data_IF_446780224479
#
_entry.id   IF_446780224479
#
_cell.length_a   1.000
_cell.length_b   1.000
_cell.length_c   1.000
_cell.angle_alpha   90.00
_cell.angle_beta   90.00
_cell.angle_gamma   90.00
#
_symmetry.space_group_name_H-M   'P 1'
#
loop_
_entity.id
_entity.type
_entity.pdbx_description
1 polymer ?
#
# COMPACT_ATOMS: atom_id res chain seq x y z
N UNK A 1 -13.37 -4.31 11.79
CA UNK A 1 -12.87 -5.48 12.55
C UNK A 1 -13.50 -5.36 13.37
N UNK A 2 -14.51 -6.44 13.94
CA UNK A 2 -14.96 -6.70 15.73
C UNK A 2 -13.99 -6.65 16.47
N UNK A 3 -13.68 -5.53 17.33
CA UNK A 3 -12.59 -5.29 18.17
C UNK A 3 -13.37 -5.92 19.38
N UNK A 4 -13.27 -6.96 19.56
CA UNK A 4 -13.72 -7.51 20.93
C UNK A 4 -13.37 -6.69 22.17
N UNK A 5 -13.93 -6.23 22.05
CA UNK A 5 -13.91 -5.20 24.01
C UNK A 5 -13.83 -6.80 25.04
N UNK A 6 -12.38 -6.48 25.75
CA UNK A 6 -12.17 -7.45 26.91
C UNK A 6 -12.65 -7.11 28.36
N UNK A 7 -13.73 -7.71 28.38
CA UNK A 7 -15.06 -7.64 29.39
C UNK A 7 -14.32 -8.03 30.68
N UNK A 8 -13.96 -6.68 31.41
CA UNK A 8 -13.78 -6.54 32.93
C UNK A 8 -14.25 -7.17 33.72
N UNK A 9 -13.53 -7.92 34.94
CA UNK A 9 -14.88 -8.71 35.70
C UNK A 9 -14.39 -7.34 37.47
N UNK A 10 -13.55 -6.70 36.74
CA UNK A 10 -13.38 -5.90 38.61
C UNK A 10 -11.99 -6.12 39.10
N UNK A 11 -11.68 -7.61 38.69
CA UNK A 11 -10.23 -8.05 39.29
C UNK A 11 -8.84 -7.59 38.94
N UNK A 12 -8.42 -7.21 39.90
CA UNK A 12 -6.93 -6.58 39.44
C UNK A 12 -5.41 -7.68 39.71
N UNK A 13 -4.29 -6.96 39.51
CA UNK A 13 -3.04 -7.77 39.57
C UNK A 13 -2.56 -7.00 39.87
N UNK A 14 -1.00 -6.98 40.88
CA UNK A 14 -0.11 -6.27 41.19
C UNK A 14 0.62 -6.32 39.96
N UNK A 15 1.50 -5.19 39.26
CA UNK A 15 2.77 -5.48 39.05
C UNK A 15 3.74 -4.34 38.81
N UNK A 16 5.09 -4.25 38.62
CA UNK A 16 5.89 -3.09 38.75
C UNK A 16 6.93 -3.34 38.27
N UNK A 17 7.71 -1.83 37.98
CA UNK A 17 8.41 -1.50 37.21
C UNK A 17 9.74 -0.37 37.66
N UNK A 18 10.73 -0.16 36.89
CA UNK A 18 11.60 0.88 38.15
C UNK A 18 10.73 2.13 38.48
N UNK A 19 9.51 2.66 38.15
CA UNK A 19 8.71 3.87 38.21
C UNK A 19 7.66 3.30 39.25
N UNK A 20 7.54 2.27 39.69
CA UNK A 20 6.84 1.85 40.98
C UNK A 20 5.77 0.68 40.82
N UNK A 21 4.80 0.69 41.79
CA UNK A 21 3.53 -0.58 41.44
C UNK A 21 2.55 0.19 40.63
N UNK A 22 1.61 -0.98 39.78
CA UNK A 22 0.30 -0.41 39.76
C UNK A 22 -0.72 -1.88 39.31
N UNK A 23 -1.84 -1.23 39.56
CA UNK A 23 -2.87 -2.64 39.68
C UNK A 23 -3.84 -2.88 38.04
N UNK A 24 -3.04 -3.63 37.38
CA UNK A 24 -3.36 -3.70 36.23
C UNK A 24 -5.01 -4.98 36.32
N UNK A 25 -5.82 -4.43 35.13
CA UNK A 25 -6.55 -5.42 35.36
C UNK A 25 -6.85 -7.36 34.94
N UNK A 26 -7.34 -7.95 35.70
CA UNK A 26 -6.83 -9.27 35.80
C UNK A 26 -6.58 -10.12 34.15
N UNK A 27 -7.75 -9.51 33.57
CA UNK A 27 -8.05 -10.16 31.88
C UNK A 27 -6.85 -9.51 31.14
N UNK A 28 -5.93 -8.41 31.60
CA UNK A 28 -5.13 -8.16 30.05
C UNK A 28 -4.01 -9.06 30.29
N UNK A 29 -3.05 -9.51 29.28
CA UNK A 29 -2.34 -9.77 29.27
C UNK A 29 -1.00 -9.04 29.11
N UNK A 30 -1.02 -7.79 28.23
CA UNK A 30 0.15 -6.66 29.00
C UNK A 30 -0.02 -6.36 30.07
N UNK A 31 0.78 -5.80 30.65
CA UNK A 31 1.71 -5.45 31.61
C UNK A 31 1.70 -3.62 32.22
N UNK A 32 2.50 -3.56 33.44
CA UNK A 32 2.56 -2.10 34.16
C UNK A 32 3.23 -1.15 32.75
N UNK A 33 4.32 -1.83 31.82
CA UNK A 33 4.77 -1.00 31.18
C UNK A 33 4.15 -0.31 29.69
N UNK A 34 3.14 -1.35 29.41
CA UNK A 34 2.11 -1.29 28.59
C UNK A 34 0.68 -0.03 29.24
N UNK A 35 0.77 -0.09 29.94
CA UNK A 35 -0.21 0.58 31.18
C UNK A 35 0.26 1.69 30.96
N UNK A 36 1.39 2.61 31.82
CA UNK A 36 1.88 3.76 31.20
C UNK A 36 2.01 3.90 30.06
N UNK A 37 2.49 3.43 28.88
CA UNK A 37 2.24 3.67 27.42
C UNK A 37 1.19 3.99 26.99
N UNK A 38 0.11 3.48 27.75
CA UNK A 38 -1.11 3.96 27.38
C UNK A 38 -2.11 5.24 27.87
N UNK A 39 -1.01 5.73 29.11
CA UNK A 39 -1.31 6.67 29.57
C UNK A 39 -0.92 8.01 29.20
N UNK A 40 -0.18 7.38 28.70
CA UNK A 40 1.26 8.76 28.10
C UNK A 40 0.81 9.15 26.75
N UNK A 41 0.65 8.03 25.69
CA UNK A 41 -0.13 8.35 24.74
C UNK A 41 -1.39 8.26 24.01
N UNK A 42 -2.40 9.45 24.24
CA UNK A 42 -3.49 9.22 23.46
C UNK A 42 -3.37 10.02 22.78
N UNK A 43 -2.83 9.76 21.45
CA UNK A 43 -2.23 10.61 20.34
C UNK A 43 -2.89 10.46 19.13
N UNK A 44 -2.90 9.29 18.37
CA UNK A 44 -3.49 9.25 17.18
C UNK A 44 -4.87 8.30 16.82
N UNK A 45 -5.21 7.74 18.38
CA UNK A 45 -6.01 6.61 18.16
C UNK A 45 -5.87 5.86 17.69
N UNK A 46 -4.77 5.94 16.99
CA UNK A 46 -4.40 4.34 16.21
C UNK A 46 -3.84 3.22 16.40
N UNK A 47 -4.02 2.19 17.32
CA UNK A 47 -3.51 1.23 17.90
C UNK A 47 -2.17 0.23 17.20
N UNK A 48 -1.53 -0.57 17.99
CA UNK A 48 -0.70 -1.67 17.45
C UNK A 48 -1.69 -2.78 16.85
N UNK A 49 -2.85 -3.03 17.12
CA UNK A 49 -3.97 -4.11 16.94
C UNK A 49 -4.16 -3.82 15.27
N UNK A 50 -4.06 -2.47 14.62
CA UNK A 50 -4.81 -1.98 13.70
C UNK A 50 -3.99 -2.85 12.56
N UNK A 51 -3.04 -3.49 12.83
CA UNK A 51 -1.71 -3.68 11.72
C UNK A 51 -0.90 -5.00 12.61
N UNK A 52 -2.17 -6.01 12.47
CA UNK A 52 -1.58 -7.52 12.80
C UNK A 52 -0.58 -8.32 12.22
N UNK A 53 0.07 -7.79 11.26
CA UNK A 53 1.17 -8.34 10.56
C UNK A 53 2.55 -7.96 11.88
N UNK A 54 2.27 -6.54 12.28
CA UNK A 54 3.48 -5.89 12.81
C UNK A 54 3.29 -6.65 14.49
N UNK A 55 2.52 -7.25 14.86
CA UNK A 55 1.94 -8.28 15.71
C UNK A 55 2.71 -9.35 15.62
N UNK A 56 2.75 -9.79 14.31
CA UNK A 56 3.16 -11.36 13.99
C UNK A 56 4.74 -11.73 13.48
N UNK A 57 5.08 -10.42 13.53
CA UNK A 57 6.42 -10.24 13.09
C UNK A 57 7.60 -10.01 14.88
N UNK A 58 6.51 -9.22 15.64
CA UNK A 58 7.05 -8.76 16.72
C UNK A 58 7.02 -9.97 17.68
N UNK A 59 6.28 -11.19 17.12
CA UNK A 59 6.40 -12.85 17.80
C UNK A 59 7.26 -13.50 17.45
N UNK A 60 7.58 -13.17 15.92
CA UNK A 60 8.51 -14.24 15.45
C UNK A 60 9.96 -13.61 15.55
N UNK A 61 10.16 -12.27 15.76
CA UNK A 61 11.37 -12.11 16.58
C UNK A 61 11.60 -12.33 18.00
N UNK A 62 10.72 -12.32 18.99
CA UNK A 62 10.87 -13.00 20.23
C UNK A 62 10.58 -14.46 20.27
N UNK A 63 10.23 -15.33 19.15
CA UNK A 63 10.42 -16.89 18.98
C UNK A 63 12.12 -16.79 18.74
N UNK A 64 12.30 -16.58 17.40
CA UNK A 64 13.45 -16.55 17.29
C UNK A 64 14.76 -16.49 17.73
N UNK A 65 14.58 -15.04 18.77
CA UNK A 65 15.28 -14.69 19.95
C UNK A 65 15.52 -15.66 21.23
N UNK A 66 14.39 -16.48 21.24
CA UNK A 66 14.23 -17.36 22.95
C UNK A 66 14.47 -18.48 22.04
N UNK A 67 14.61 -19.26 20.99
CA UNK A 67 15.45 -20.34 19.93
C UNK A 67 17.16 -19.52 20.22
N UNK A 68 17.56 -19.10 20.00
CA UNK A 68 18.99 -18.14 20.12
C UNK A 68 19.13 -18.63 21.23
N UNK A 69 18.52 -17.89 22.39
CA UNK A 69 18.95 -17.76 23.90
C UNK A 69 18.97 -19.19 24.42
N UNK A 70 18.39 -19.69 24.47
CA UNK A 70 17.89 -21.75 24.92
C UNK A 70 19.29 -21.72 23.99
N UNK A 71 19.42 -21.89 22.94
CA UNK A 71 20.87 -22.80 22.17
C UNK A 71 22.12 -22.15 22.61
N UNK A 72 22.05 -20.93 23.28
CA UNK A 72 23.64 -20.76 23.76
C UNK A 72 23.41 -20.94 25.46
N UNK A 73 21.93 -21.95 25.84
CA UNK A 73 22.25 -21.80 26.94
C UNK A 73 21.96 -20.38 28.20
N UNK A 74 21.74 -19.05 27.41
CA UNK A 74 21.27 -18.21 28.36
C UNK A 74 19.85 -18.54 28.71
N UNK A 75 18.85 -18.98 28.42
CA UNK A 75 17.67 -18.84 28.94
C UNK A 75 17.35 -20.66 29.00
N UNK A 76 16.77 -20.68 30.07
CA UNK A 76 15.72 -21.86 30.75
C UNK A 76 15.16 -22.79 29.43
N UNK A 77 15.61 -24.14 29.11
CA UNK A 77 14.63 -24.32 27.83
C UNK A 77 12.85 -24.92 28.33
N UNK A 78 12.65 -24.92 29.76
CA UNK A 78 11.10 -24.72 29.89
C UNK A 78 10.49 -23.42 29.75
N UNK A 79 11.57 -22.23 29.70
CA UNK A 79 11.09 -20.82 29.98
C UNK A 79 10.96 -20.39 28.29
N UNK A 80 12.23 -20.72 27.70
CA UNK A 80 11.98 -20.61 26.47
C UNK A 80 11.03 -21.35 25.38
N UNK A 81 10.55 -22.56 25.69
CA UNK A 81 9.53 -23.52 25.09
C UNK A 81 8.62 -23.00 25.44
N UNK A 82 7.65 -22.50 26.53
CA UNK A 82 6.76 -21.12 26.59
C UNK A 82 6.92 -20.13 26.20
N UNK A 83 7.68 -19.37 25.91
CA UNK A 83 7.86 -18.35 25.27
C UNK A 83 7.73 -18.40 23.51
N UNK A 84 8.27 -19.69 23.33
CA UNK A 84 8.10 -20.03 21.87
C UNK A 84 6.54 -19.87 21.44
N UNK A 85 6.21 -21.31 22.05
CA UNK A 85 4.18 -21.50 22.41
C UNK A 85 3.43 -20.34 21.99
N UNK A 86 3.81 -18.96 23.37
CA UNK A 86 3.04 -18.00 23.27
C UNK A 86 3.24 -17.51 22.01
N UNK A 87 4.74 -17.12 21.38
CA UNK A 87 4.71 -16.23 20.13
C UNK A 87 4.07 -17.49 19.15
N UNK A 88 4.29 -18.58 18.66
CA UNK A 88 2.88 -19.32 18.25
C UNK A 88 1.80 -18.88 17.88
N UNK A 89 1.07 -18.94 19.59
CA UNK A 89 -0.14 -18.26 19.37
C UNK A 89 -0.53 -16.91 18.68
N UNK A 90 0.15 -16.50 18.86
CA UNK A 90 0.24 -14.73 18.20
C UNK A 90 0.55 -14.52 17.10
N UNK A 91 1.29 -15.37 16.32
CA UNK A 91 1.46 -15.96 15.02
C UNK A 91 -0.29 -16.26 14.09
N UNK A 92 -0.67 -17.08 15.18
CA UNK A 92 -2.13 -17.75 14.42
C UNK A 92 -3.16 -16.73 15.02
N UNK A 93 -2.42 -15.78 15.31
CA UNK A 93 -3.77 -14.31 15.51
C UNK A 93 -4.99 -14.12 17.01
N UNK A 94 -3.81 -14.63 17.68
CA UNK A 94 -4.65 -15.09 19.07
C UNK A 94 -4.04 -13.84 19.99
N UNK A 95 -4.91 -13.04 21.23
CA UNK A 95 -4.19 -11.95 21.45
C UNK A 95 -3.91 -10.83 21.04
N UNK A 96 -4.52 -10.42 19.62
CA UNK A 96 -4.34 -9.50 18.91
C UNK A 96 -5.06 -7.65 19.62
N UNK A 97 -5.84 -8.68 20.52
CA UNK A 97 -6.74 -7.25 21.49
C UNK A 97 -5.68 -6.97 22.46
N UNK A 98 -4.71 -7.59 22.83
CA UNK A 98 -3.93 -7.23 23.42
C UNK A 98 -2.75 -6.34 23.44
N UNK A 99 -2.71 -5.49 22.21
CA UNK A 99 -1.99 -4.99 21.27
C UNK A 99 -2.41 -3.68 21.49
N UNK A 100 -2.26 -2.47 22.37
CA UNK A 100 -3.21 -1.52 22.56
C UNK A 100 -2.32 0.03 22.79
N UNK A 101 -1.27 -0.15 22.36
CA UNK A 101 -0.56 0.85 22.25
C UNK A 101 -0.43 1.53 21.23
N UNK A 102 -0.84 3.50 21.60
CA UNK A 102 -0.81 4.46 20.10
C UNK A 102 0.49 4.34 19.15
N UNK A 103 0.22 3.95 17.89
CA UNK A 103 0.80 4.20 16.95
C UNK A 103 2.04 5.27 17.09
N UNK A 104 1.39 6.76 17.70
CA UNK A 104 2.40 8.10 17.62
C UNK A 104 2.52 7.61 18.97
N UNK A 105 3.96 7.30 19.45
CA UNK A 105 4.26 6.86 20.59
C UNK A 105 5.92 7.56 20.50
N UNK A 106 6.28 8.07 21.91
CA UNK A 106 7.80 8.35 22.21
C UNK A 106 9.03 7.44 22.60
N UNK A 107 10.22 6.87 22.33
CA UNK A 107 10.85 6.01 22.51
C UNK A 107 11.50 4.83 21.82
N UNK A 108 11.33 5.37 20.76
CA UNK A 108 12.03 4.69 19.15
C UNK A 108 11.41 3.40 19.14
N UNK A 109 9.33 2.95 19.79
CA UNK A 109 9.46 1.96 19.63
C UNK A 109 9.06 1.16 21.08
N UNK A 110 9.69 1.45 22.04
CA UNK A 110 9.63 0.66 23.21
C UNK A 110 8.44 0.04 23.90
N UNK A 111 7.47 1.37 23.83
CA UNK A 111 6.45 0.85 24.20
C UNK A 111 5.69 -0.26 23.50
N UNK A 112 5.95 -0.12 22.04
CA UNK A 112 5.65 -1.23 21.65
C UNK A 112 6.13 -2.51 21.37
N UNK A 113 7.50 -2.56 22.21
CA UNK A 113 8.22 -4.13 22.46
C UNK A 113 8.30 -4.38 23.47
N UNK A 114 7.47 -3.32 24.44
CA UNK A 114 7.43 -3.88 26.19
C UNK A 114 6.04 -4.47 25.87
N UNK A 115 5.00 -4.07 25.21
CA UNK A 115 3.64 -4.41 24.65
C UNK A 115 3.95 -6.25 24.44
N UNK A 116 5.04 -6.50 23.83
CA UNK A 116 4.33 -7.40 22.97
C UNK A 116 5.77 -8.62 23.85
N UNK A 117 6.55 -7.63 24.76
CA UNK A 117 7.12 -8.50 25.47
C UNK A 117 6.34 -8.84 26.70
N UNK A 118 5.55 -8.09 27.54
CA UNK A 118 4.62 -8.39 28.64
C UNK A 118 3.60 -9.42 27.96
N UNK A 119 2.99 -9.17 27.11
CA UNK A 119 1.51 -10.36 26.31
C UNK A 119 2.46 -11.45 26.24
N UNK A 120 3.41 -11.71 25.95
CA UNK A 120 4.37 -12.84 25.76
C UNK A 120 4.82 -13.76 27.56
N UNK A 121 5.19 -12.81 27.96
CA UNK A 121 5.72 -13.24 28.97
C UNK A 121 4.49 -14.05 30.19
N UNK A 122 3.85 -12.88 30.04
CA UNK A 122 2.01 -13.26 30.42
C UNK A 122 1.78 -14.74 30.25
N UNK A 123 1.64 -14.67 28.88
CA UNK A 123 1.07 -16.19 27.99
C UNK A 123 1.76 -17.15 28.69
N UNK A 124 3.22 -16.82 28.38
CA UNK A 124 4.10 -17.93 28.69
C UNK A 124 4.01 -18.47 30.06
N UNK A 125 3.90 -17.34 31.33
CA UNK A 125 3.70 -18.32 32.30
C UNK A 125 2.22 -19.28 33.15
N UNK A 126 1.08 -18.70 32.12
CA UNK A 126 0.14 -19.56 31.53
C UNK A 126 0.36 -20.79 31.28
N UNK A 127 1.01 -21.02 30.34
CA UNK A 127 1.43 -22.16 29.74
C UNK A 127 2.60 -23.03 30.77
N UNK A 128 3.23 -22.30 31.63
CA UNK A 128 3.77 -22.93 32.67
C UNK A 128 2.83 -23.29 33.92
N UNK A 129 2.02 -23.11 33.83
CA UNK A 129 0.80 -23.39 34.96
C UNK A 129 1.02 -21.99 35.94
N UNK A 130 1.65 -21.11 36.20
CA UNK A 130 1.36 -20.27 36.43
C UNK A 130 0.37 -19.14 36.33
N UNK A 131 0.38 -17.99 37.32
CA UNK A 131 0.01 -16.99 37.51
C UNK A 131 0.50 -15.58 36.52
N UNK A 132 -0.62 -14.72 35.78
CA UNK A 132 -0.58 -13.31 35.38
C UNK A 132 0.54 -12.81 36.03
N UNK A 133 1.31 -12.09 35.91
CA UNK A 133 2.55 -10.91 37.00
C UNK A 133 3.10 -11.54 38.12
N UNK A 134 3.24 -12.73 37.83
CA UNK A 134 4.90 -13.69 38.72
C UNK A 134 5.81 -13.91 37.55
N UNK A 135 6.72 -12.66 38.17
CA UNK A 135 7.67 -12.41 37.25
C UNK A 135 8.78 -13.03 37.58
N UNK A 136 9.00 -14.17 38.61
CA UNK A 136 10.05 -15.23 38.87
C UNK A 136 10.18 -16.33 37.51
N UNK A 137 8.70 -16.67 37.14
CA UNK A 137 8.54 -17.65 36.64
C UNK A 137 9.26 -17.38 34.57
N UNK A 138 8.08 -16.08 33.91
CA UNK A 138 8.84 -15.47 33.14
C UNK A 138 8.71 -14.19 32.48
N UNK A 139 10.04 -13.82 33.03
CA UNK A 139 9.90 -11.87 33.03
C UNK A 139 9.89 -11.28 31.91
N UNK A 140 9.42 -10.31 31.65
CA UNK A 140 9.09 -9.66 30.24
C UNK A 140 10.56 -9.28 29.55
N UNK A 141 11.72 -8.44 30.42
CA UNK A 141 12.65 -8.10 30.09
C UNK A 141 13.65 -9.12 30.58
N UNK A 142 13.87 -9.76 31.46
CA UNK A 142 14.58 -10.98 31.78
C UNK A 142 14.97 -12.19 31.10
N UNK A 143 13.82 -12.32 30.41
CA UNK A 143 14.06 -13.50 29.70
C UNK A 143 13.19 -13.48 28.11
N UNK A 144 11.79 -12.94 28.06
CA UNK A 144 11.46 -12.44 26.46
C UNK A 144 12.61 -11.34 25.56
N UNK A 145 12.70 -10.68 26.39
CA UNK A 145 13.50 -9.70 25.65
C UNK A 145 15.54 -9.90 25.92
N UNK A 146 15.76 -10.78 26.64
CA UNK A 146 17.33 -11.28 26.26
C UNK A 146 17.94 -11.25 25.74
N UNK A 147 19.14 -10.65 25.27
CA UNK A 147 19.95 -10.37 24.63
C UNK A 147 19.51 -8.98 23.30
N UNK A 148 18.57 -8.51 24.10
CA UNK A 148 17.96 -7.50 22.97
C UNK A 148 17.86 -6.23 23.59
N UNK A 149 17.87 -5.12 22.47
CA UNK A 149 17.37 -3.86 22.62
C UNK A 149 15.76 -3.97 21.84
N UNK A 150 15.19 -2.71 21.68
CA UNK A 150 13.90 -2.37 21.05
C UNK A 150 14.35 -1.30 19.64
N UNK A 151 16.05 -0.82 19.91
CA UNK A 151 16.81 -0.55 18.81
C UNK A 151 16.97 -1.65 18.12
N UNK A 152 16.77 -3.22 18.09
CA UNK A 152 16.68 -4.11 17.10
C UNK A 152 16.02 -4.80 17.12
N UNK A 153 15.48 -5.07 18.17
CA UNK A 153 13.97 -6.05 18.17
C UNK A 153 12.93 -5.19 17.28
N UNK A 154 12.80 -4.26 17.52
CA UNK A 154 11.83 -3.80 16.99
C UNK A 154 11.89 -2.96 15.18
N UNK A 155 12.87 -2.39 14.71
CA UNK A 155 12.86 -2.36 13.45
C UNK A 155 13.31 -3.53 12.62
N UNK A 156 13.71 -4.79 13.55
CA UNK A 156 13.78 -6.38 13.04
C UNK A 156 12.24 -6.77 12.71
N UNK A 157 10.90 -6.41 13.06
CA UNK A 157 9.84 -7.01 13.29
C UNK A 157 9.35 -5.75 12.24
N UNK A 158 9.62 -4.57 12.32
CA UNK A 158 9.03 -3.73 11.16
C UNK A 158 9.54 -4.34 9.79
N UNK A 159 10.40 -4.25 9.37
CA UNK A 159 11.43 -5.04 8.49
C UNK A 159 10.33 -6.19 7.81
N UNK A 160 10.11 -6.83 8.67
CA UNK A 160 9.42 -8.52 8.28
C UNK A 160 8.11 -8.35 8.19
N UNK A 161 7.45 -7.13 9.05
CA UNK A 161 5.69 -7.24 8.83
C UNK A 161 5.40 -6.49 7.25
N UNK A 162 6.85 -5.15 6.97
CA UNK A 162 6.51 -4.43 6.07
C UNK A 162 6.76 -5.35 4.55
N UNK A 163 7.54 -6.54 4.16
CA UNK A 163 7.58 -7.69 3.39
C UNK A 163 6.26 -7.82 3.25
N UNK A 164 5.70 -8.71 4.20
CA UNK A 164 4.48 -9.00 4.36
C UNK A 164 3.67 -8.09 3.67
N UNK A 165 3.26 -7.35 4.19
CA UNK A 165 2.39 -6.27 3.71
C UNK A 165 2.63 -5.44 2.54
N UNK A 166 3.90 -5.62 2.12
CA UNK A 166 3.99 -5.30 0.97
C UNK A 166 3.64 -6.31 -0.11
N UNK A 167 3.66 -7.60 0.22
CA UNK A 167 3.58 -8.90 -0.94
C UNK A 167 2.15 -8.86 -1.04
N UNK A 168 0.89 -8.55 0.12
CA UNK A 168 -0.60 -8.53 0.07
C UNK A 168 -1.01 -6.89 -1.19
N UNK A 169 -0.02 -6.26 -0.78
CA UNK A 169 -0.18 -4.74 -1.86
C UNK A 169 0.12 -5.07 -3.12
N UNK A 170 1.15 -5.90 -3.73
CA UNK A 170 1.35 -6.29 -5.13
C UNK A 170 0.60 -7.17 -5.16
N UNK A 171 0.21 -8.17 -5.06
CA UNK A 171 -1.26 -8.96 -5.09
C UNK A 171 -2.42 -8.63 -5.52
N UNK A 172 -2.79 -7.01 -4.35
CA UNK A 172 -3.75 -6.13 -4.79
C UNK A 172 -3.68 -5.30 -6.21
N UNK A 173 -2.57 -4.88 -6.58
CA UNK A 173 -2.34 -4.17 -7.24
C UNK A 173 -1.93 -5.03 -8.81
N UNK A 174 -2.16 -6.61 -8.79
CA UNK A 174 -1.91 -7.45 -10.32
C UNK A 174 -3.22 -7.89 -10.26
N UNK A 175 -4.47 -7.80 -9.15
CA UNK A 175 -5.85 -8.18 -9.55
C UNK A 175 -6.56 -6.74 -9.95
N UNK A 176 -5.95 -5.89 -9.84
CA UNK A 176 -6.17 -4.27 -10.62
C UNK A 176 -5.91 -4.29 -11.59
N UNK A 177 -4.51 -4.53 -11.78
CA UNK A 177 -4.04 -4.86 -13.19
C UNK A 177 -4.40 -5.39 -14.31
N UNK A 178 -5.30 -7.02 -13.50
CA UNK A 178 -5.69 -7.91 -14.39
C UNK A 178 -7.43 -7.27 -15.09
N UNK A 179 -7.92 -6.58 -13.99
CA UNK A 179 -9.51 -5.62 -14.54
C UNK A 179 -9.23 -4.60 -15.28
N UNK A 180 -8.24 -3.88 -15.67
CA UNK A 180 -7.97 -3.09 -16.66
C UNK A 180 -7.78 -3.41 -17.99
N UNK A 181 -6.84 -5.02 -18.05
CA UNK A 181 -6.48 -5.64 -19.43
C UNK A 181 -8.09 -6.11 -19.73
N UNK A 182 -8.76 -6.67 -18.88
CA UNK A 182 -9.93 -7.16 -18.78
C UNK A 182 -10.93 -5.71 -19.83
N UNK A 183 -10.88 -5.01 -19.15
CA UNK A 183 -11.41 -3.83 -19.92
C UNK A 183 -11.23 -3.62 -21.31
N UNK A 184 -9.52 -3.11 -21.25
CA UNK A 184 -9.23 -3.09 -22.73
C UNK A 184 -9.58 -4.06 -23.27
N UNK A 185 -9.33 -5.66 -23.20
CA UNK A 185 -10.25 -6.69 -24.39
C UNK A 185 -11.68 -5.93 -24.63
N UNK A 186 -12.57 -5.52 -23.85
CA UNK A 186 -13.77 -5.89 -23.80
C UNK A 186 -14.62 -4.25 -25.21
N UNK A 187 -13.20 -3.37 -25.02
CA UNK A 187 -13.42 -1.99 -25.36
C UNK A 187 -12.77 -2.15 -26.40
N UNK A 188 -11.94 -3.35 -27.24
CA UNK A 188 -10.72 -2.90 -27.98
C UNK A 188 -11.75 -2.62 -29.49
N UNK A 189 -12.55 -2.58 -29.67
CA UNK A 189 -13.20 -2.21 -30.87
C UNK A 189 -13.68 -0.72 -30.94
N UNK A 190 -14.21 -0.43 -29.77
CA UNK A 190 -14.62 1.41 -29.77
C UNK A 190 -13.88 2.00 -29.92
N UNK A 191 -14.07 2.71 -31.01
CA UNK A 191 -13.42 4.05 -31.57
C UNK A 191 -13.57 5.33 -30.70
N UNK A 192 -12.63 5.96 -30.03
CA UNK A 192 -12.66 6.86 -29.32
C UNK A 192 -11.73 8.36 -29.72
N UNK A 193 -11.77 9.43 -29.45
CA UNK A 193 -10.82 10.83 -29.89
C UNK A 193 -10.26 10.69 -28.57
N UNK A 194 -8.64 10.60 -29.02
CA UNK A 194 -7.66 10.67 -28.02
C UNK A 194 -7.44 12.19 -27.80
N UNK A 195 -7.04 12.74 -26.40
CA UNK A 195 -7.10 14.32 -26.02
C UNK A 195 -5.44 14.23 -25.55
N UNK A 196 -5.14 15.32 -26.26
CA UNK A 196 -3.23 15.91 -25.69
C UNK A 196 -4.39 17.54 -25.22
N UNK A 197 -3.97 18.31 -24.02
CA UNK A 197 -4.04 19.27 -23.29
C UNK A 197 -5.75 19.36 -23.63
N UNK A 198 -6.43 18.09 -23.26
CA UNK A 198 -8.00 18.43 -23.00
C UNK A 198 -8.22 18.89 -25.06
N UNK A 199 -7.52 18.86 -25.53
CA UNK A 199 -7.52 18.98 -27.17
C UNK A 199 -7.84 18.22 -27.80
N UNK A 200 -8.86 18.33 -29.22
CA UNK A 200 -8.81 16.87 -29.73
C UNK A 200 -7.81 16.59 -30.41
N UNK A 201 -7.15 15.50 -30.70
CA UNK A 201 -5.63 15.03 -31.01
C UNK A 201 -6.06 14.10 -32.52
N UNK A 202 -6.13 12.71 -32.11
CA UNK A 202 -5.89 12.01 -33.39
C UNK A 202 -7.01 10.44 -32.54
N UNK A 203 -7.77 9.67 -33.63
CA UNK A 203 -8.38 8.80 -33.10
C UNK A 203 -7.50 7.70 -32.47
N UNK A 204 -8.27 6.63 -31.06
CA UNK A 204 -7.72 5.70 -30.84
C UNK A 204 -8.77 4.66 -30.71
N UNK A 205 -8.39 3.33 -29.72
CA UNK A 205 -9.32 3.00 -29.24
C UNK A 205 -9.65 2.99 -27.70
N UNK A 206 -11.01 2.81 -26.95
CA UNK A 206 -11.36 2.70 -25.63
C UNK A 206 -10.37 1.49 -24.64
N UNK A 207 -10.01 0.46 -25.61
CA UNK A 207 -9.55 -0.40 -25.17
C UNK A 207 -8.02 0.03 -25.16
N UNK A 208 -6.95 0.48 -26.29
CA UNK A 208 -5.89 1.17 -25.96
C UNK A 208 -5.78 1.96 -24.43
N UNK A 209 -6.50 2.76 -24.26
CA UNK A 209 -6.65 4.06 -23.11
C UNK A 209 -7.09 2.99 -21.50
N UNK A 210 -7.41 2.03 -21.65
CA UNK A 210 -7.66 1.20 -20.58
C UNK A 210 -6.51 -0.11 -20.39
N UNK A 211 -6.11 -0.09 -21.38
CA UNK A 211 -4.35 -1.31 -22.04
C UNK A 211 -3.63 -0.28 -21.22
N UNK A 212 -3.40 1.25 -21.59
CA UNK A 212 -2.42 2.09 -21.17
C UNK A 212 -2.36 2.82 -19.68
N UNK A 213 -3.96 2.12 -18.95
CA UNK A 213 -3.69 1.91 -17.55
C UNK A 213 -3.25 0.89 -17.06
N UNK A 214 -3.45 -0.47 -17.29
CA UNK A 214 -2.40 -1.51 -17.16
C UNK A 214 -1.38 -1.32 -17.11
N UNK A 215 -0.58 -1.36 -18.80
CA UNK A 215 0.97 -0.66 -18.36
C UNK A 215 1.21 -0.28 -17.50
N UNK A 216 0.76 1.15 -17.33
CA UNK A 216 0.86 2.39 -16.17
C UNK A 216 1.57 1.93 -15.05
N UNK A 217 0.42 0.82 -14.54
CA UNK A 217 0.46 0.16 -13.06
C UNK A 217 1.61 -1.26 -13.13
N UNK A 218 1.41 -1.94 -14.09
CA UNK A 218 2.80 -3.14 -14.38
C UNK A 218 3.66 -2.86 -13.61
N UNK A 219 4.15 -1.20 -13.77
CA UNK A 219 5.82 -0.77 -13.93
C UNK A 219 5.95 -0.50 -12.23
N UNK A 220 4.65 -0.64 -11.68
CA UNK A 220 4.70 -0.36 -9.85
C UNK A 220 4.97 -1.94 -9.54
N UNK A 221 4.42 -3.24 -9.82
CA UNK A 221 4.64 -3.95 -9.43
C UNK A 221 6.49 -4.38 -8.85
N UNK A 222 7.05 -4.25 -10.21
CA UNK A 222 8.47 -4.60 -10.27
C UNK A 222 9.49 -3.43 -9.40
N UNK A 223 8.80 -2.61 -8.95
CA UNK A 223 9.51 -1.31 -8.04
C UNK A 223 9.28 -2.17 -6.95
N UNK A 224 8.14 -1.70 -6.28
CA UNK A 224 7.72 -2.29 -5.00
C UNK A 224 8.06 -3.92 -4.77
N UNK A 225 8.55 -4.44 -5.45
CA UNK A 225 8.89 -5.76 -5.19
C UNK A 225 10.47 -5.76 -4.81
N UNK A 226 10.75 -5.12 -6.32
CA UNK A 226 12.54 -4.44 -5.72
C UNK A 226 13.18 -3.72 -4.35
N UNK A 227 11.95 -2.83 -4.24
CA UNK A 227 11.96 -1.73 -2.57
C UNK A 227 11.69 -2.72 -1.30
N UNK A 228 10.74 -3.97 -1.22
CA UNK A 228 10.62 -5.14 -0.51
C UNK A 228 11.85 -6.01 -0.07
N UNK A 229 13.13 -6.06 -1.07
CA UNK A 229 14.44 -6.38 -0.94
C UNK A 229 15.41 -5.51 0.32
N UNK A 230 14.77 -4.10 -0.08
CA UNK A 230 15.69 -3.56 1.37
C UNK A 230 15.98 -3.88 2.38
N UNK A 231 14.34 -5.05 2.74
CA UNK A 231 14.03 -5.27 4.47
C UNK A 231 14.85 -6.41 4.84
N UNK A 232 15.42 -7.29 3.96
CA UNK A 232 15.92 -8.64 4.32
C UNK A 232 17.44 -7.87 5.05
N UNK A 233 17.97 -7.30 5.01
CA UNK A 233 19.00 -6.69 6.03
C UNK A 233 18.89 -6.13 7.35
N UNK A 234 18.57 -6.98 8.70
CA UNK A 234 18.38 -6.91 9.84
C UNK A 234 19.37 -6.56 10.37
N UNK A 235 18.97 -5.96 11.48
CA UNK A 235 19.85 -5.62 12.77
C UNK A 235 20.08 -5.92 13.88
N UNK A 236 19.25 -7.31 13.58
CA UNK A 236 19.24 -8.10 15.47
C UNK A 236 20.23 -8.32 15.78
N UNK A 237 20.76 -8.68 17.07
CA UNK A 237 22.29 -8.68 18.06
C UNK A 237 22.87 -7.50 18.07
N UNK A 238 22.02 -6.17 17.39
CA UNK A 238 22.53 -4.65 17.35
C UNK A 238 22.75 -4.23 19.13
N UNK A 239 21.76 -4.75 19.42
CA UNK A 239 21.63 -3.97 20.66
C UNK A 239 21.08 -2.87 20.72
N UNK A 240 21.61 -1.60 21.89
CA UNK A 240 21.66 -0.70 22.11
C UNK A 240 22.19 0.59 20.54
N UNK A 241 23.17 0.37 20.00
CA UNK A 241 23.61 0.54 19.32
C UNK A 241 24.26 0.34 17.62
N UNK A 242 24.75 -0.88 18.40
CA UNK A 242 24.99 -1.50 17.00
C UNK A 242 26.51 -2.29 17.72
N UNK A 243 26.84 -2.14 18.98
CA UNK A 243 28.19 -3.13 19.12
C UNK A 243 27.84 -4.54 19.45
N UNK A 244 26.27 -4.67 19.72
CA UNK A 244 26.29 -5.69 20.39
C UNK A 244 26.56 -5.87 21.83
N UNK A 245 26.29 -4.85 22.88
CA UNK A 245 26.92 -5.05 24.02
C UNK A 245 25.71 -5.91 24.75
N UNK A 246 25.79 -6.60 25.76
CA UNK A 246 25.10 -7.61 26.70
C UNK A 246 24.81 -8.73 26.03
N UNK A 247 24.98 -8.99 24.50
CA UNK A 247 25.03 -10.01 23.86
C UNK A 247 25.79 -11.01 23.75
N UNK A 248 25.21 -12.48 23.78
CA UNK A 248 26.71 -13.43 22.81
C UNK A 248 27.00 -13.25 21.81
N UNK A 249 28.57 -13.43 21.38
CA UNK A 249 28.76 -12.90 20.24
C UNK A 249 27.79 -13.75 18.75
N UNK A 250 27.69 -15.02 19.55
CA UNK A 250 27.06 -15.92 18.45
C UNK A 250 25.26 -15.44 18.58
N UNK A 251 25.18 -14.66 19.14
CA UNK A 251 23.68 -14.33 18.80
C UNK A 251 23.08 -14.13 17.71
N UNK A 252 23.71 -12.78 17.21
CA UNK A 252 23.19 -12.17 15.93
C UNK A 252 23.18 -13.25 14.97
N UNK A 253 23.70 -14.34 14.86
CA UNK A 253 24.14 -14.87 13.90
C UNK A 253 22.87 -15.85 14.04
N UNK A 254 22.58 -16.68 15.15
CA UNK A 254 21.89 -17.52 15.44
C UNK A 254 20.37 -16.91 15.25
N UNK A 255 20.33 -16.16 15.64
CA UNK A 255 18.64 -15.62 15.84
C UNK A 255 18.50 -15.16 14.70
N UNK A 256 19.35 -14.81 13.39
CA UNK A 256 18.55 -14.04 12.16
C UNK A 256 18.70 -15.74 10.95
N UNK A 257 19.52 -16.64 11.51
CA UNK A 257 19.30 -17.91 11.18
C UNK A 257 17.79 -18.48 11.35
N UNK A 258 17.16 -18.42 12.24
CA UNK A 258 16.21 -19.12 13.45
C UNK A 258 14.76 -17.63 12.58
N UNK A 259 14.89 -16.71 12.32
CA UNK A 259 14.10 -15.67 11.84
C UNK A 259 14.39 -15.81 9.92
N UNK A 260 15.04 -16.78 9.35
CA UNK A 260 15.36 -17.01 8.23
C UNK A 260 14.66 -18.48 8.23
N UNK A 261 14.33 -19.57 9.33
CA UNK A 261 13.32 -20.73 8.80
C UNK A 261 12.28 -20.53 9.69
N UNK A 262 11.29 -19.55 10.83
CA UNK A 262 10.45 -18.76 10.70
C UNK A 262 9.51 -18.02 9.87
N UNK A 263 10.15 -17.06 8.90
CA UNK A 263 9.63 -16.33 8.39
C UNK A 263 10.05 -16.94 7.12
N UNK A 264 10.49 -17.91 6.24
CA UNK A 264 10.81 -18.33 5.00
C UNK A 264 11.44 -17.03 4.47
N UNK A 265 11.87 -16.02 4.88
CA UNK A 265 12.43 -14.53 3.95
C UNK A 265 14.11 -14.83 3.73
N UNK A 266 14.80 -14.43 2.96
CA UNK A 266 15.97 -14.68 3.02
C UNK A 266 16.87 -13.50 3.95
N UNK A 267 16.68 -13.10 5.07
CA UNK A 267 17.07 -12.22 5.95
C UNK A 267 18.31 -12.65 6.21
N UNK A 268 19.04 -11.62 6.00
CA UNK A 268 21.05 -11.21 6.16
C UNK A 268 21.53 -10.50 7.58
N UNK A 269 22.27 -10.44 8.07
CA UNK A 269 22.54 -9.59 9.21
C UNK A 269 23.24 -8.29 7.93
N UNK A 270 22.92 -7.17 8.93
CA UNK A 270 23.30 -5.51 8.23
C UNK A 270 25.03 -5.90 8.13
N UNK A 271 25.76 -5.40 7.31
CA UNK A 271 27.00 -5.41 7.31
C UNK A 271 27.54 -4.61 8.20
N UNK A 272 27.36 -3.84 8.67
CA UNK A 272 27.18 -2.13 9.91
C UNK A 272 26.42 -2.25 10.76
N UNK A 273 26.17 -3.14 12.01
CA UNK A 273 25.27 -2.64 13.07
C UNK A 273 25.08 -1.67 13.13
N UNK A 274 26.28 -0.56 13.56
CA UNK A 274 26.03 0.35 13.90
C UNK A 274 24.95 1.57 12.60
N UNK A 275 25.53 1.63 11.78
CA UNK A 275 25.19 1.71 10.79
C UNK A 275 23.20 1.51 10.45
N UNK A 276 23.01 0.67 10.38
CA UNK A 276 22.05 -0.19 10.06
C UNK A 276 20.86 0.12 11.85
N UNK A 277 21.90 0.41 12.91
CA UNK A 277 20.56 0.96 13.69
C UNK A 277 20.27 2.42 13.72
N UNK A 278 20.84 3.39 12.91
CA UNK A 278 20.59 4.37 12.90
C UNK A 278 20.07 5.02 11.13
N UNK A 279 19.79 4.37 9.89
CA UNK A 279 19.64 4.49 9.19
C UNK A 279 18.15 3.69 8.68
N UNK A 280 17.41 5.01 8.22
CA UNK A 280 15.99 5.03 7.76
C UNK A 280 15.77 4.80 6.06
N UNK A 281 16.67 4.77 5.34
CA UNK A 281 16.75 5.12 4.13
C UNK A 281 15.80 4.24 3.08
N UNK A 282 15.74 2.42 3.74
CA UNK A 282 14.87 1.71 3.30
C UNK A 282 13.60 1.81 3.11
N UNK A 283 13.00 2.34 4.70
CA UNK A 283 12.11 3.26 4.68
C UNK A 283 11.23 4.41 3.46
N UNK A 284 12.50 5.21 3.32
CA UNK A 284 11.90 6.38 2.62
C UNK A 284 11.78 5.65 1.19
N UNK A 285 12.97 4.88 0.44
CA UNK A 285 12.73 4.01 -0.72
C UNK A 285 11.19 3.62 -0.70
N UNK A 286 10.56 2.72 0.36
CA UNK A 286 9.56 2.06 -0.08
C UNK A 286 8.40 3.30 0.15
N UNK A 287 8.42 4.22 0.94
CA UNK A 287 7.35 5.49 0.89
C UNK A 287 7.21 6.16 -0.56
N UNK A 288 8.62 6.29 -1.01
CA UNK A 288 8.69 6.89 -2.12
C UNK A 288 7.65 5.76 -3.12
N UNK A 289 7.94 4.60 -3.17
CA UNK A 289 7.53 3.66 -4.09
C UNK A 289 5.90 3.69 -3.62
N UNK A 290 5.30 3.61 -2.59
CA UNK A 290 4.12 3.53 -2.65
C UNK A 290 3.20 4.89 -2.59
N UNK A 291 4.08 6.45 -2.67
CA UNK A 291 3.67 7.29 -3.03
C UNK A 291 3.95 7.64 -4.53
N UNK A 292 4.35 7.07 -4.90
CA UNK A 292 4.59 6.66 -6.89
C UNK A 292 3.15 5.78 -7.49
N UNK A 293 2.87 4.79 -6.71
CA UNK A 293 1.85 4.40 -7.14
C UNK A 293 0.65 5.14 -6.81
N UNK A 294 0.22 5.71 -5.63
CA UNK A 294 -0.46 6.80 -5.67
C UNK A 294 -0.65 7.65 -6.16
N UNK A 295 0.00 8.28 -6.99
CA UNK A 295 -0.15 9.37 -7.99
C UNK A 295 -0.22 8.66 -9.30
N UNK A 296 -0.10 7.50 -9.59
CA UNK A 296 -0.47 6.68 -11.01
C UNK A 296 -1.74 6.56 -10.57
N UNK A 297 -2.26 6.30 -9.57
CA UNK A 297 -4.02 5.93 -9.54
C UNK A 297 -5.00 6.74 -9.21
N UNK A 298 -4.23 7.88 -8.48
CA UNK A 298 -5.24 9.56 -8.90
C UNK A 298 -5.44 10.01 -10.02
N UNK A 299 -4.05 9.86 -10.86
CA UNK A 299 -3.92 10.27 -12.17
C UNK A 299 -5.20 9.07 -13.34
N UNK A 300 -5.25 8.37 -12.99
CA UNK A 300 -6.41 6.99 -14.17
C UNK A 300 -7.64 7.23 -12.99
N UNK A 301 -7.58 7.44 -11.90
CA UNK A 301 -9.04 8.28 -11.44
C UNK A 301 -9.77 9.40 -11.95
N UNK A 302 -8.72 10.35 -12.13
CA UNK A 302 -9.12 11.97 -12.59
C UNK A 302 -9.16 11.58 -13.98
N UNK A 303 -9.20 10.80 -14.90
CA UNK A 303 -9.33 10.34 -16.35
C UNK A 303 -10.60 9.51 -16.41
N UNK A 304 -11.01 8.77 -15.24
CA UNK A 304 -12.18 8.27 -15.34
C UNK A 304 -13.33 9.00 -15.09
N UNK A 305 -13.05 10.09 -13.72
CA UNK A 305 -13.86 11.09 -13.23
C UNK A 305 -13.98 11.58 -14.76
N UNK A 306 -13.19 12.24 -15.23
CA UNK A 306 -13.31 12.95 -16.67
C UNK A 306 -14.37 12.61 -17.67
N UNK A 307 -14.26 10.98 -18.10
CA UNK A 307 -14.63 10.31 -19.59
C UNK A 307 -15.68 9.83 -18.86
N UNK A 308 -16.07 9.97 -17.62
CA UNK A 308 -17.65 9.69 -17.19
C UNK A 308 -18.38 11.05 -16.92
N UNK A 309 -17.95 12.18 -16.68
CA UNK A 309 -18.89 13.45 -16.57
C UNK A 309 -19.43 13.81 -17.64
N UNK A 310 -20.73 14.24 -17.12
CA UNK A 310 -22.20 14.73 -17.88
C UNK A 310 -23.37 14.07 -16.92
N UNK A 311 -24.21 13.00 -17.92
CA UNK A 311 -24.70 12.78 -19.45
C UNK A 311 -24.50 13.46 -19.90
N UNK A 312 -25.15 14.79 -19.52
CA UNK A 312 -25.95 15.38 -21.34
C UNK A 312 -24.49 17.39 -21.96
N UNK A 313 -23.58 17.40 -20.13
CA UNK A 313 -22.81 18.39 -20.52
C UNK A 313 -21.53 18.20 -20.11
N UNK A 314 -21.10 17.01 -20.20
CA UNK A 314 -19.62 16.46 -20.03
C UNK A 314 -19.52 15.67 -21.17
N UNK A 315 -17.96 14.66 -21.10
CA UNK A 315 -17.57 13.33 -22.12
C UNK A 315 -18.78 12.57 -22.64
N UNK A 316 -19.03 12.18 -21.52
CA UNK A 316 -20.25 10.53 -21.53
C UNK A 316 -19.25 9.33 -22.13
N UNK A 317 -18.38 8.99 -22.65
CA UNK A 317 -17.64 8.46 -22.98
C UNK A 317 -17.73 6.97 -22.59
N UNK A 318 -17.64 7.29 -20.98
CA UNK A 318 -18.05 6.16 -20.42
C UNK A 318 -19.44 5.88 -19.47
N UNK A 319 -19.43 5.15 -18.99
CA UNK A 319 -20.82 5.16 -17.56
C UNK A 319 -19.84 4.13 -16.11
N UNK A 320 -19.89 5.08 -15.36
CA UNK A 320 -19.31 4.07 -13.82
C UNK A 320 -20.88 3.79 -13.33
N UNK A 321 -20.20 2.42 -12.49
CA UNK A 321 -21.64 1.79 -12.31
C UNK A 321 -21.67 2.82 -10.93
N UNK A 322 -23.53 3.07 -10.83
CA UNK A 322 -23.80 3.72 -9.24
C UNK A 322 -23.44 3.23 -8.59
N UNK A 323 -23.08 3.94 -7.12
CA UNK A 323 -23.18 3.30 -5.96
C UNK A 323 -23.50 4.21 -4.99
N UNK A 324 -24.17 5.03 -4.95
CA UNK A 324 -25.02 5.85 -3.65
C UNK A 324 -25.73 7.06 -4.73
N UNK A 325 -26.91 7.48 -4.53
CA UNK A 325 -27.17 9.04 -4.66
C UNK A 325 -26.23 10.04 -4.63
N UNK A 326 -26.05 11.05 -5.47
CA UNK A 326 -24.86 11.92 -5.67
C UNK A 326 -25.97 13.19 -4.92
N UNK A 327 -26.44 13.52 -4.42
CA UNK A 327 -27.26 14.84 -3.85
C UNK A 327 -28.43 14.41 -3.25
N UNK A 328 -28.70 15.34 -2.33
CA UNK A 328 -29.38 15.35 -1.57
C UNK A 328 -30.68 16.39 -2.14
N UNK A 329 -30.46 17.15 -2.93
CA UNK A 329 -31.47 18.04 -3.68
C UNK A 329 -31.92 18.01 -4.83
N UNK A 330 -30.77 17.13 -5.69
CA UNK A 330 -30.74 16.73 -7.32
C UNK A 330 -31.02 15.36 -7.83
N UNK A 331 -32.28 15.25 -7.74
CA UNK A 331 -32.82 13.36 -7.93
C UNK A 331 -32.29 13.20 -8.99
N UNK A 332 -31.54 11.93 -9.24
CA UNK A 332 -31.35 11.32 -10.21
C UNK A 332 -29.78 11.66 -10.65
N UNK A 333 -28.98 12.52 -9.66
CA UNK A 333 -27.60 12.82 -9.91
C UNK A 333 -26.87 11.61 -8.99
N UNK A 334 -25.82 11.40 -10.01
CA UNK A 334 -25.05 10.20 -9.11
C UNK A 334 -23.61 10.44 -9.60
N UNK A 335 -22.97 10.41 -8.44
CA UNK A 335 -21.17 11.33 -8.27
C UNK A 335 -20.33 10.27 -8.91
N UNK A 336 -19.31 10.02 -9.57
CA UNK A 336 -18.08 9.18 -9.30
C UNK A 336 -17.32 9.08 -7.97
N UNK A 337 -18.24 8.55 -7.62
CA UNK A 337 -17.73 8.52 -5.30
C UNK A 337 -16.51 7.55 -4.97
N UNK A 338 -16.08 6.68 -6.08
CA UNK A 338 -15.45 5.65 -6.02
C UNK A 338 -13.96 6.44 -6.58
N UNK A 339 -13.43 6.51 -7.91
CA UNK A 339 -12.73 7.46 -8.47
C UNK A 339 -12.13 8.52 -6.95
N UNK A 340 -13.15 9.14 -6.73
CA UNK A 340 -13.05 10.44 -5.86
C UNK A 340 -12.11 9.46 -4.42
N UNK A 341 -12.53 8.81 -3.75
CA UNK A 341 -11.65 8.13 -2.47
C UNK A 341 -10.51 7.73 -2.84
N UNK A 342 -10.58 7.16 -3.77
CA UNK A 342 -9.20 7.01 -4.30
C UNK A 342 -8.15 8.02 -4.42
N UNK A 343 -8.65 8.85 -4.79
CA UNK A 343 -8.09 10.44 -4.94
C UNK A 343 -7.58 10.73 -3.89
N UNK A 344 -8.09 10.53 -2.59
CA UNK A 344 -8.27 10.94 -1.33
C UNK A 344 -7.21 10.36 -0.64
N UNK A 345 -7.32 9.16 -1.00
CA UNK A 345 -6.15 8.36 -0.55
C UNK A 345 -4.87 8.26 -1.34
N UNK A 346 -4.78 9.05 -2.20
CA UNK A 346 -3.72 8.99 -2.76
C UNK A 346 -2.74 10.46 -2.16
N UNK A 347 -3.52 11.68 -1.91
CA UNK A 347 -3.22 12.43 -1.01
C UNK A 347 -2.65 12.20 0.32
N UNK A 348 -3.81 11.47 1.26
CA UNK A 348 -3.10 11.16 1.94
C UNK A 348 -1.82 10.42 2.32
N UNK A 349 -1.38 9.62 1.05
CA UNK A 349 -0.22 8.96 0.65
C UNK A 349 0.81 9.80 0.54
N UNK A 350 0.65 10.90 -0.18
CA UNK A 350 1.17 11.51 -0.75
C UNK A 350 2.07 12.31 0.84
N UNK A 351 1.14 12.58 1.93
CA UNK A 351 1.11 13.73 3.24
C UNK A 351 2.20 12.86 4.08
N UNK A 352 2.02 11.30 3.69
CA UNK A 352 2.63 10.08 4.94
C UNK A 352 4.37 10.14 4.21
N UNK A 353 4.03 10.19 2.95
CA UNK A 353 5.55 10.14 1.78
C UNK A 353 6.26 11.66 2.30
N UNK A 354 5.93 12.51 2.64
CA UNK A 354 6.56 13.78 3.39
C UNK A 354 6.68 13.46 4.73
N UNK A 355 5.85 13.00 5.32
CA UNK A 355 5.99 12.57 6.92
C UNK A 355 7.66 11.78 7.36
N UNK A 356 7.22 10.88 6.44
CA UNK A 356 8.26 9.76 6.63
C UNK A 356 9.75 10.85 6.23
N UNK A 357 9.91 11.44 5.19
CA UNK A 357 10.85 12.28 5.08
C UNK A 357 11.54 13.04 5.70
N UNK A 358 10.40 13.64 6.37
CA UNK A 358 10.83 14.76 7.73
C UNK A 358 12.00 14.13 9.03
N UNK A 359 10.99 13.03 9.07
CA UNK A 359 11.13 12.16 10.05
C UNK A 359 12.42 11.37 9.97
N UNK A 360 12.80 10.97 9.06
CA UNK A 360 13.96 10.36 8.63
C UNK A 360 15.12 11.17 8.60
N UNK A 361 14.98 12.37 8.10
CA UNK A 361 16.33 13.56 8.22
C UNK A 361 16.22 13.62 10.07
N UNK A 362 15.03 14.29 10.97
CA UNK A 362 15.20 13.99 12.24
C UNK A 362 16.09 12.78 13.04
N UNK A 363 16.40 12.07 12.83
CA UNK A 363 17.63 11.02 13.86
C UNK A 363 19.06 11.80 13.72
N UNK A 364 19.03 11.25 14.83
CA UNK A 364 20.33 11.87 15.36
C UNK A 364 21.51 11.18 16.06
N UNK A 365 22.52 10.97 15.50
CA UNK A 365 23.42 10.43 15.85
C UNK A 365 23.14 8.70 15.59
N UNK A 366 23.32 7.62 16.66
CA UNK A 366 23.46 6.23 16.44
C UNK A 366 21.96 5.83 16.89
N UNK A 367 21.06 6.48 16.56
CA UNK A 367 19.00 5.91 16.39
C UNK A 367 18.26 7.17 15.92
N UNK A 368 17.61 6.68 14.87
CA UNK A 368 16.62 7.83 14.63
C UNK A 368 15.75 7.31 15.78
N UNK A 369 14.78 8.28 16.64
CA UNK A 369 13.75 8.01 17.38
C UNK A 369 12.42 8.39 17.33
N UNK A 370 12.64 8.46 15.34
CA UNK A 370 11.13 9.18 14.93
C UNK A 370 10.87 7.74 14.20
N UNK A 371 11.59 6.48 14.33
CA UNK A 371 10.79 4.91 13.65
C UNK A 371 9.33 5.19 13.94
N UNK A 372 9.01 5.21 15.25
CA UNK A 372 7.32 5.08 15.63
C UNK A 372 6.22 5.70 14.05
N UNK A 373 6.35 7.16 14.07
CA UNK A 373 5.82 7.79 12.72
C UNK A 373 6.28 7.45 11.50
N UNK A 374 7.11 7.18 11.11
CA UNK A 374 7.95 6.39 9.85
C UNK A 374 6.64 5.26 9.64
N UNK A 375 6.96 4.21 10.80
CA UNK A 375 6.17 3.13 10.59
C UNK A 375 4.79 3.30 10.63
N UNK A 376 4.29 3.99 11.17
CA UNK A 376 2.75 4.12 11.06
C UNK A 376 2.21 4.83 9.65
N UNK A 377 2.92 5.55 9.17
CA UNK A 377 2.89 6.52 7.93
C UNK A 377 2.91 5.04 6.73
N UNK A 378 3.78 4.17 7.03
CA UNK A 378 4.48 3.20 5.70
C UNK A 378 2.63 2.59 6.01
N UNK A 379 2.90 1.59 7.09
CA UNK A 379 1.60 0.55 7.22
C UNK A 379 0.02 1.24 6.64
N UNK A 380 0.09 2.46 7.42
CA UNK A 380 -1.10 2.89 7.30
C UNK A 380 -1.52 3.36 5.48
N UNK A 381 -0.47 3.56 4.92
CA UNK A 381 -0.41 4.13 3.25
C UNK A 381 -0.31 2.65 2.75
N UNK A 382 -0.23 1.53 2.84
CA UNK A 382 0.06 0.35 2.50
C UNK A 382 -1.36 -0.25 2.69
N UNK A 383 -2.27 -0.06 3.59
CA UNK A 383 -3.81 -0.70 3.86
C UNK A 383 -4.61 -0.22 3.40
N UNK A 384 -4.19 1.58 3.30
CA UNK A 384 -5.54 2.69 2.40
C UNK A 384 -5.17 2.31 1.00
N UNK A 385 -3.87 1.93 0.18
CA UNK A 385 -3.69 1.63 -1.00
C UNK A 385 -4.35 0.44 -1.05
N UNK A 386 -4.50 -0.55 -0.65
CA UNK A 386 -5.04 -2.01 -0.97
C UNK A 386 -6.51 -2.22 -0.49
N UNK A 387 -6.99 -1.60 0.45
CA UNK A 387 -8.67 -1.33 0.09
C UNK A 387 -9.05 -0.33 -1.20
N UNK A 388 -8.62 0.97 -1.54
CA UNK A 388 -8.57 1.77 -2.13
C UNK A 388 -8.55 0.70 -3.62
N UNK A 389 -7.75 0.41 -4.26
CA UNK A 389 -7.51 -0.97 -4.95
C UNK A 389 -8.66 -1.77 -5.21
N UNK A 390 -8.55 -2.45 -4.20
CA UNK A 390 -9.89 -3.74 -4.29
C UNK A 390 -11.38 -2.90 -4.26
N UNK A 391 -11.33 -1.79 -3.76
CA UNK A 391 -13.08 -0.78 -3.67
C UNK A 391 -13.04 -0.59 -5.48
N UNK A 392 -11.86 -0.14 -6.24
CA UNK A 392 -11.89 0.54 -7.10
C UNK A 392 -11.78 -0.74 -8.18
N UNK A 393 -11.57 -1.57 -8.32
CA UNK A 393 -11.13 -2.97 -8.96
C UNK A 393 -13.08 -3.18 -8.67
N UNK A 394 -13.24 -3.89 -7.70
CA UNK A 394 -14.90 -4.15 -7.56
C UNK A 394 -15.88 -4.03 -7.87
N UNK A 395 -16.33 -2.75 -7.45
CA UNK A 395 -17.10 -1.44 -7.78
C UNK A 395 -17.09 -0.54 -8.55
N UNK A 396 -16.15 -0.44 -8.73
CA UNK A 396 -15.93 0.80 -10.13
C UNK A 396 -15.80 -0.34 -11.59
N UNK A 397 -14.43 -0.48 -11.46
CA UNK A 397 -13.71 -0.84 -12.88
C UNK A 397 -14.74 -1.93 -13.26
N UNK A 398 -14.94 -2.90 -13.08
CA UNK A 398 -15.44 -4.39 -13.36
C UNK A 398 -17.19 -3.98 -13.61
N UNK A 399 -17.53 -2.55 -13.62
CA UNK A 399 -19.08 -2.58 -14.04
C UNK A 399 -18.83 -1.21 -15.19
N UNK A 400 -17.91 -0.94 -15.83
CA UNK A 400 -17.54 0.29 -16.31
C UNK A 400 -17.97 -0.07 -17.49
N UNK A 401 -19.51 0.56 -18.40
CA UNK A 401 -19.60 0.45 -19.80
C UNK A 401 -19.14 1.69 -20.70
N UNK A 402 -19.38 1.58 -21.95
CA UNK A 402 -18.93 2.55 -22.92
C UNK A 402 -20.12 3.06 -23.41
N UNK A 403 -20.09 4.39 -23.84
CA UNK A 403 -20.83 5.14 -24.69
C UNK A 403 -20.31 5.05 -25.86
N UNK A 404 -20.74 3.89 -26.73
CA UNK A 404 -19.89 3.48 -28.20
C UNK A 404 -20.58 4.70 -29.05
N UNK A 405 -22.01 5.09 -29.58
CA UNK A 405 -22.36 6.24 -29.82
C UNK A 405 -21.51 7.43 -29.58
N UNK A 406 -21.65 7.68 -28.61
CA UNK A 406 -21.31 8.97 -28.01
C UNK A 406 -19.35 9.03 -28.11
N UNK A 407 -19.26 8.13 -28.16
CA UNK A 407 -17.38 8.14 -28.61
C UNK A 407 -17.41 8.12 -30.35
N UNK A 408 -17.84 7.67 -30.80
CA UNK A 408 -17.99 7.75 -32.23
C UNK A 408 -18.53 9.16 -32.94
N UNK A 409 -19.38 9.56 -32.81
CA UNK A 409 -19.92 10.81 -32.89
C UNK A 409 -18.81 11.78 -32.85
N UNK A 410 -18.21 11.70 -31.39
CA UNK A 410 -16.86 12.66 -31.15
C UNK A 410 -16.02 12.15 -31.98
N UNK A 411 -15.75 11.44 -32.32
CA UNK A 411 -14.62 11.33 -33.63
C UNK A 411 -14.88 11.92 -34.71
N UNK A 412 -16.29 11.58 -35.64
CA UNK A 412 -16.34 11.83 -36.60
C UNK A 412 -16.74 13.51 -36.92
N UNK A 413 -17.21 14.06 -35.70
CA UNK A 413 -17.27 15.46 -35.71
C UNK A 413 -16.02 16.18 -35.29
N UNK A 414 -14.92 15.47 -35.04
CA UNK A 414 -13.71 16.07 -34.42
C UNK A 414 -13.06 16.51 -36.67
N UNK A 415 -12.28 18.05 -35.73
CA UNK A 415 -11.28 18.00 -37.15
C UNK A 415 -9.92 17.01 -36.92
N UNK A 416 -10.02 16.55 -36.04
CA UNK A 416 -8.78 15.46 -35.76
C UNK A 416 -8.87 14.40 -36.25
N UNK A 417 -9.76 14.16 -36.92
CA UNK A 417 -10.07 13.17 -38.16
C UNK A 417 -9.37 13.42 -39.83
N UNK A 418 -9.20 14.58 -39.57
CA UNK A 418 -7.98 15.34 -41.08
C UNK A 418 -6.62 14.01 -41.43
N UNK A 419 -6.25 14.38 -39.70
CA UNK A 419 -4.90 13.84 -39.64
C UNK A 419 -5.03 11.98 -40.22
N UNK A 420 -5.95 11.55 -39.61
CA UNK A 420 -6.16 10.30 -40.45
C UNK A 420 -6.49 10.20 -41.62
N UNK A 421 -7.13 11.13 -42.63
CA UNK A 421 -7.14 11.00 -43.74
C UNK A 421 -5.59 11.61 -44.42
N UNK A 422 -4.44 12.05 -43.71
CA UNK A 422 -3.62 13.19 -43.98
C UNK A 422 -2.56 11.77 -45.08
N UNK A 423 -2.97 10.62 -44.67
CA UNK A 423 -1.74 9.84 -45.70
C UNK A 423 -2.41 9.35 -47.16
N UNK A 424 -3.54 9.68 -47.40
CA UNK A 424 -4.31 9.60 -49.13
C UNK A 424 -4.27 10.89 -49.31
N UNK A 425 -5.33 11.97 -49.07
CA UNK A 425 -5.23 13.32 -49.65
C UNK A 425 -3.74 14.41 -49.11
N UNK A 426 -3.47 14.45 -48.72
CA UNK A 426 -2.27 15.11 -48.55
C UNK A 426 -1.97 16.38 -48.11
N UNK A 427 -1.32 16.98 -47.30
CA UNK A 427 -0.81 17.75 -46.41
C UNK A 427 -1.68 18.99 -46.35
N UNK A 428 -1.78 19.59 -47.80
CA UNK A 428 -2.29 21.09 -48.23
C UNK A 428 -3.86 20.90 -48.42
N UNK A 429 -4.40 19.49 -49.12
CA UNK A 429 -5.98 19.18 -48.58
C UNK A 429 -6.47 19.03 -47.21
N UNK A 430 -5.50 18.45 -46.67
CA UNK A 430 -6.14 18.19 -45.31
C UNK A 430 -6.05 19.19 -44.50
N UNK A 431 -5.16 20.24 -44.57
CA UNK A 431 -4.86 21.37 -43.78
C UNK A 431 -6.10 22.98 -44.86
N UNK A 432 -6.39 22.29 -45.93
CA UNK A 432 -7.95 22.97 -46.34
C UNK A 432 -9.20 22.36 -45.57
N UNK A 433 -9.40 21.43 -45.73
CA UNK A 433 -10.39 20.96 -45.06
C UNK A 433 -11.01 21.14 -43.70
N UNK A 434 -9.84 21.27 -42.93
CA UNK A 434 -9.32 21.59 -41.34
C UNK A 434 -10.00 23.07 -41.39
N UNK A 435 -9.10 23.98 -42.03
CA UNK A 435 -10.00 25.52 -42.09
C UNK A 435 -11.42 25.57 -42.59
N UNK A 436 -11.36 24.52 -43.33
CA UNK A 436 -13.03 24.61 -43.89
C UNK A 436 -14.40 24.22 -42.96
N UNK A 437 -13.65 23.03 -41.79
CA UNK A 437 -14.65 22.67 -40.91
C UNK A 437 -14.52 23.51 -39.84
N UNK A 438 -13.61 24.33 -39.18
CA UNK A 438 -13.17 25.22 -38.52
C UNK A 438 -14.31 26.70 -38.60
N UNK A 439 -14.15 27.10 -40.30
CA UNK A 439 -15.07 28.78 -40.69
C UNK A 439 -16.48 28.06 -40.87
N UNK A 440 -17.43 26.69 -41.37
CA UNK A 440 -18.34 26.22 -41.58
C UNK A 440 -18.70 25.49 -40.61
N UNK A 441 -18.16 24.74 -39.72
CA UNK A 441 -19.05 23.99 -38.58
C UNK A 441 -19.34 22.38 -39.32
N UNK A 442 -19.09 22.46 -40.43
CA UNK A 442 -19.00 20.86 -41.16
C UNK A 442 -18.03 20.17 -40.69
N UNK A 443 -18.72 18.48 -40.12
CA UNK A 443 -17.62 17.54 -40.54
C UNK A 443 -17.09 17.54 -41.15
N UNK A 444 -15.70 16.85 -41.29
CA UNK A 444 -14.66 16.42 -42.44
C UNK A 444 -15.21 15.17 -42.94
N UNK A 445 -15.48 14.48 -42.77
CA UNK A 445 -16.83 13.62 -43.70
C UNK A 445 -17.64 14.16 -44.46
N UNK A 446 -18.36 14.64 -44.37
CA UNK A 446 -19.35 15.75 -45.50
C UNK A 446 -18.37 16.26 -46.53
N UNK A 447 -17.43 17.37 -45.87
CA UNK A 447 -16.60 17.97 -46.56
C UNK A 447 -15.57 17.12 -47.32
N UNK A 448 -15.15 16.29 -47.44
CA UNK A 448 -14.47 15.07 -48.20
C UNK A 448 -15.46 14.57 -49.40
N UNK A 449 -16.45 14.62 -49.17
CA UNK A 449 -17.74 14.02 -49.82
C UNK A 449 -18.01 15.16 -50.75
N UNK A 450 -18.18 16.39 -50.24
CA UNK A 450 -18.53 17.70 -51.20
C UNK A 450 -17.77 17.97 -52.07
N UNK A 451 -16.45 17.98 -51.68
CA UNK A 451 -15.41 18.10 -52.78
C UNK A 451 -14.83 16.79 -53.17
N UNK A 452 -15.44 15.77 -53.60
CA UNK A 452 -15.45 14.83 -54.15
C UNK A 452 -13.99 14.02 -54.42
N UNK A 453 -13.49 14.34 -53.39
CA UNK A 453 -11.98 13.71 -52.72
C UNK A 453 -11.67 12.22 -52.59
N UNK A 454 -12.81 12.05 -51.98
CA UNK A 454 -12.79 10.22 -52.06
C UNK A 454 -14.27 9.98 -51.96
N UNK A 455 -14.45 8.70 -53.05
CA UNK A 455 -15.68 8.24 -52.31
C UNK A 455 -16.38 7.80 -50.98
N UNK A 456 -17.37 7.56 -50.97
CA UNK A 456 -18.06 7.58 -49.82
C UNK A 456 -17.53 5.83 -49.40
N UNK A 457 -17.26 4.48 -50.14
CA UNK A 457 -17.03 3.22 -49.67
C UNK A 457 -15.48 3.48 -49.69
N UNK A 458 -14.51 3.99 -50.28
CA UNK A 458 -13.03 4.04 -50.23
C UNK A 458 -13.39 5.11 -48.53
N UNK A 459 -13.65 5.91 -48.45
CA UNK A 459 -13.66 6.88 -46.96
C UNK A 459 -14.21 5.99 -45.77
N UNK A 460 -14.97 5.41 -46.05
CA UNK A 460 -15.97 4.31 -45.10
C UNK A 460 -14.60 3.35 -44.67
N UNK A 461 -13.84 2.73 -46.14
CA UNK A 461 -12.82 1.83 -45.64
C UNK A 461 -11.66 2.61 -44.97
N UNK A 462 -11.36 3.44 -45.81
CA UNK A 462 -9.97 4.45 -44.52
C UNK A 462 -10.62 4.65 -43.15
N UNK A 463 -12.01 5.05 -42.49
CA UNK A 463 -12.20 5.41 -41.76
C UNK A 463 -12.80 4.26 -40.79
N UNK A 464 -12.28 2.83 -40.87
CA UNK A 464 -12.36 1.67 -40.00
C UNK A 464 -11.54 1.98 -38.74
N UNK A 465 -11.83 1.74 -37.80
CA UNK A 465 -11.22 1.60 -36.44
C UNK A 465 -9.46 1.07 -36.86
N UNK A 466 -9.44 0.25 -37.06
CA UNK A 466 -8.31 -0.91 -37.74
C UNK A 466 -7.50 -0.05 -38.72
N UNK A 467 -7.74 1.11 -39.49
CA UNK A 467 -7.27 1.91 -39.77
C UNK A 467 -6.86 3.14 -39.91
N UNK A 468 -7.00 3.92 -38.98
CA UNK A 468 -6.91 4.73 -37.75
C UNK A 468 -6.11 5.02 -36.73
N UNK A 469 -5.75 3.89 -36.27
CA UNK A 469 -5.26 3.54 -34.80
C UNK A 469 -4.05 2.91 -34.75
N UNK A 470 -3.57 2.94 -36.00
CA UNK A 470 -2.40 1.79 -35.69
C UNK A 470 -1.13 2.73 -36.63
N UNK A 471 0.16 2.26 -36.89
CA UNK A 471 1.21 2.94 -37.64
C UNK A 471 0.60 1.91 -38.99
N UNK A 472 1.04 2.64 -40.42
CA UNK A 472 0.99 2.12 -41.35
C UNK A 472 2.16 2.67 -42.72
N UNK A 473 2.54 1.41 -43.37
CA UNK A 473 3.50 1.88 -44.14
C UNK A 473 2.65 2.56 -45.17
N UNK A 474 3.60 3.79 -45.57
CA UNK A 474 3.15 4.60 -46.82
C UNK A 474 2.95 3.47 -48.13
N UNK A 475 1.68 4.31 -48.29
CA UNK A 475 0.87 3.44 -49.75
C UNK A 475 1.54 3.97 -50.79
N UNK A 476 2.50 3.18 -51.56
CA UNK A 476 3.70 3.30 -52.07
C UNK A 476 4.97 3.07 -52.07
N UNK A 477 5.73 2.45 -51.36
CA UNK A 477 6.79 1.42 -51.18
C UNK A 477 6.39 0.01 -51.10
#
# INVERSE_FOLDING_TARGET
MDFTEIRLSGKTRREHDLLGEMEIPAEYYFGVQTMRAVENFHISHVRLNFFPELIRALADVKQGAAMANRDLGLLDPAIADAIIRACEELRAGKLEEQFVVDMVQGGAGTSTNMNANEVIANRARELLGHEKGEYQFCHPNNHVNLSQSTNDAYPTAVRIALVRSIEKLVASLRELIAAFHAKGEEFSGIIKMGRTQLQDAVPMTLGQEFEAYAANLTEETERLTANMKLFFEINMGATAIGTGINADPDYAGLCTRYLREITGLPLVEASNMIEATSDTGAFIMNSSAQKRLAVKLSKICNDLRLLSSGPRCGLNEINLPPRQPGSSIMPGKVNPVLPEVVNQVAFRVIGNDLTVTIASEAGQLELNVMEPIIVHCLFESIEMLINAMNTLREKCIAGITANEEVCRRMVFNSIGLVTALNPYLGYETSSMLAKEALKTGKGIYDLVLEHKLMSEEELHKVLQPENMVHPRKKIGE
#
